data_IF_040878484817
#
_entry.id   IF_040878484817
#
_cell.length_a   1.000
_cell.length_b   1.000
_cell.length_c   1.000
_cell.angle_alpha   90.00
_cell.angle_beta   90.00
_cell.angle_gamma   90.00
#
_symmetry.space_group_name_H-M   'P 1'
#
loop_
_entity.id
_entity.type
_entity.pdbx_description
1 polymer ?
#
# COMPACT_ATOMS: atom_id res chain seq x y z
N UNK A 1 -5.19 -44.07 -22.20
CA UNK A 1 -5.13 -42.40 -22.17
C UNK A 1 -6.64 -42.14 -21.89
N UNK A 2 -6.81 -41.62 -20.51
CA UNK A 2 -8.66 -41.00 -20.32
C UNK A 2 -8.16 -39.63 -20.68
N UNK A 3 -9.42 -39.32 -21.76
CA UNK A 3 -9.60 -37.97 -22.31
C UNK A 3 -10.35 -37.11 -20.95
N UNK A 4 -9.37 -36.20 -20.30
CA UNK A 4 -9.79 -35.33 -19.68
C UNK A 4 -10.80 -34.54 -20.71
N UNK A 5 -12.32 -34.50 -20.90
CA UNK A 5 -13.28 -33.62 -21.24
C UNK A 5 -13.32 -32.63 -20.47
N UNK A 6 -12.65 -31.66 -20.52
CA UNK A 6 -13.00 -30.45 -19.78
C UNK A 6 -14.22 -30.00 -20.84
N UNK A 7 -15.28 -29.60 -19.47
CA UNK A 7 -16.25 -28.82 -20.13
C UNK A 7 -16.21 -27.30 -20.70
N UNK A 8 -17.13 -27.54 -21.46
CA UNK A 8 -17.01 -26.32 -21.97
C UNK A 8 -17.66 -24.91 -21.73
N UNK A 9 -16.54 -24.17 -21.57
CA UNK A 9 -16.88 -22.88 -20.96
C UNK A 9 -18.21 -22.57 -20.85
N UNK A 10 -18.92 -22.23 -19.92
CA UNK A 10 -20.45 -21.76 -19.50
C UNK A 10 -20.54 -20.58 -20.21
N UNK A 11 -21.66 -19.87 -20.55
CA UNK A 11 -22.18 -18.93 -20.84
C UNK A 11 -22.82 -17.96 -19.49
N UNK A 12 -22.83 -16.70 -19.27
CA UNK A 12 -23.58 -16.59 -17.47
C UNK A 12 -24.89 -15.94 -18.34
N UNK A 13 -26.23 -15.97 -17.59
CA UNK A 13 -26.84 -15.71 -18.13
C UNK A 13 -27.08 -13.81 -17.66
N UNK A 14 -27.70 -12.95 -18.63
CA UNK A 14 -27.55 -11.65 -18.35
C UNK A 14 -28.94 -11.00 -17.68
N UNK A 15 -28.96 -9.88 -17.54
CA UNK A 15 -30.07 -9.30 -17.30
C UNK A 15 -31.38 -9.18 -17.70
N UNK A 16 -31.60 -9.59 -18.70
CA UNK A 16 -32.52 -9.31 -19.63
C UNK A 16 -32.58 -11.42 -20.48
N UNK A 17 -33.79 -12.07 -19.58
CA UNK A 17 -33.62 -13.42 -20.18
C UNK A 17 -35.02 -13.93 -20.56
N UNK A 18 -35.05 -14.79 -21.76
CA UNK A 18 -36.20 -15.39 -21.70
C UNK A 18 -36.48 -16.47 -21.27
N UNK A 19 -37.70 -17.23 -21.01
CA UNK A 19 -37.87 -18.51 -20.33
C UNK A 19 -36.82 -19.39 -21.23
N UNK A 20 -36.94 -19.71 -22.54
CA UNK A 20 -36.23 -20.48 -23.47
C UNK A 20 -34.81 -20.41 -23.34
N UNK A 21 -34.13 -19.20 -23.29
CA UNK A 21 -32.88 -19.09 -23.30
C UNK A 21 -32.34 -19.19 -21.50
N UNK A 22 -32.97 -19.31 -20.62
CA UNK A 22 -33.24 -19.97 -19.21
C UNK A 22 -33.12 -21.34 -19.35
N UNK A 23 -33.98 -22.24 -20.32
CA UNK A 23 -34.22 -23.71 -19.80
C UNK A 23 -32.89 -24.09 -21.25
N UNK A 24 -32.26 -23.27 -22.54
CA UNK A 24 -31.43 -23.91 -22.60
C UNK A 24 -29.58 -23.58 -21.83
N UNK A 25 -29.85 -22.37 -20.84
CA UNK A 25 -28.45 -22.83 -20.21
C UNK A 25 -28.49 -23.35 -19.23
N UNK A 26 -29.80 -23.60 -18.27
CA UNK A 26 -30.22 -25.09 -17.16
C UNK A 26 -29.29 -26.33 -17.70
N UNK A 27 -30.01 -26.76 -18.48
CA UNK A 27 -29.70 -27.72 -19.68
C UNK A 27 -28.07 -28.23 -20.43
N UNK A 28 -27.71 -26.89 -20.50
CA UNK A 28 -26.46 -27.14 -20.93
C UNK A 28 -25.76 -26.87 -19.76
N UNK A 29 -25.95 -26.27 -18.70
CA UNK A 29 -24.99 -26.34 -17.27
C UNK A 29 -25.13 -28.28 -16.69
N UNK A 30 -26.87 -28.24 -16.27
CA UNK A 30 -26.83 -30.23 -16.30
C UNK A 30 -25.83 -31.15 -16.94
N UNK A 31 -25.82 -30.97 -18.65
CA UNK A 31 -25.37 -31.75 -19.47
C UNK A 31 -23.56 -31.35 -18.74
N UNK A 32 -23.43 -30.09 -18.66
CA UNK A 32 -21.98 -30.45 -18.65
C UNK A 32 -21.38 -30.66 -17.12
N UNK A 33 -22.10 -30.56 -16.32
CA UNK A 33 -22.06 -31.05 -15.01
C UNK A 33 -21.98 -32.33 -15.06
N UNK A 34 -22.65 -33.25 -15.79
CA UNK A 34 -23.05 -34.58 -16.01
C UNK A 34 -21.44 -35.44 -16.35
N UNK A 35 -20.75 -34.22 -17.12
CA UNK A 35 -19.54 -35.07 -17.52
C UNK A 35 -18.36 -35.16 -16.59
N UNK A 36 -18.66 -34.59 -15.65
CA UNK A 36 -17.39 -34.59 -14.54
C UNK A 36 -17.83 -35.70 -13.56
N UNK A 37 -17.27 -36.84 -13.50
CA UNK A 37 -17.36 -37.93 -12.28
C UNK A 37 -17.85 -37.67 -11.30
N UNK A 38 -17.35 -36.11 -10.73
CA UNK A 38 -17.51 -35.84 -9.33
C UNK A 38 -18.90 -35.36 -8.93
N UNK A 39 -19.53 -34.69 -10.41
CA UNK A 39 -20.40 -34.01 -10.37
C UNK A 39 -21.64 -35.46 -10.49
N UNK A 40 -21.64 -36.45 -11.35
CA UNK A 40 -22.60 -37.24 -11.90
C UNK A 40 -23.63 -37.90 -10.78
N UNK A 41 -22.79 -38.38 -9.96
CA UNK A 41 -23.83 -38.84 -7.79
C UNK A 41 -24.76 -37.50 -8.01
N UNK A 42 -24.86 -36.51 -8.32
CA UNK A 42 -25.32 -35.40 -7.74
C UNK A 42 -26.68 -35.24 -9.15
N UNK A 43 -26.66 -36.05 -9.91
CA UNK A 43 -27.41 -35.28 -11.25
C UNK A 43 -28.31 -36.48 -11.49
N UNK A 44 -28.02 -37.62 -11.29
CA UNK A 44 -29.24 -38.76 -10.82
C UNK A 44 -30.56 -38.28 -10.56
N UNK A 45 -31.43 -39.08 -11.26
CA UNK A 45 -32.53 -38.71 -11.06
C UNK A 45 -33.85 -38.98 -9.65
N UNK A 46 -32.60 -40.04 -9.23
CA UNK A 46 -32.45 -40.81 -7.58
C UNK A 46 -31.95 -39.95 -6.72
N UNK A 47 -31.15 -39.20 -7.23
CA UNK A 47 -30.24 -38.08 -6.26
C UNK A 47 -31.45 -37.10 -5.39
N UNK A 48 -31.91 -37.20 -4.22
CA UNK A 48 -32.95 -36.65 -3.75
C UNK A 48 -32.48 -36.28 -2.14
N UNK A 49 -32.56 -34.39 -2.22
CA UNK A 49 -31.77 -34.17 -0.91
C UNK A 49 -33.03 -34.77 0.07
N UNK A 50 -32.76 -35.75 1.23
CA UNK A 50 -33.86 -36.37 2.13
C UNK A 50 -34.65 -35.30 2.92
N UNK A 51 -35.74 -35.60 2.98
CA UNK A 51 -36.46 -34.37 3.58
C UNK A 51 -36.22 -33.98 4.57
N UNK A 52 -36.04 -32.78 4.86
CA UNK A 52 -35.74 -32.02 6.09
C UNK A 52 -36.72 -32.26 7.20
N UNK A 53 -36.19 -33.23 8.16
CA UNK A 53 -36.80 -33.65 9.12
C UNK A 53 -36.57 -33.59 10.65
N UNK A 54 -36.76 -33.35 11.90
CA UNK A 54 -36.57 -33.13 13.07
C UNK A 54 -35.24 -34.25 13.37
N UNK A 55 -35.32 -34.99 12.70
CA UNK A 55 -33.99 -36.39 12.95
C UNK A 55 -33.10 -36.33 12.20
N UNK A 56 -33.31 -35.65 11.11
CA UNK A 56 -31.85 -35.51 10.02
C UNK A 56 -31.99 -33.78 9.38
N UNK A 57 -31.35 -33.25 10.18
CA UNK A 57 -31.85 -31.48 9.83
C UNK A 57 -30.72 -31.31 8.46
N UNK A 58 -29.52 -31.86 8.54
CA UNK A 58 -28.89 -31.70 7.49
C UNK A 58 -28.60 -33.12 6.32
N UNK A 59 -29.83 -33.71 6.23
CA UNK A 59 -30.42 -34.32 5.30
C UNK A 59 -29.26 -35.65 4.88
N UNK A 60 -28.26 -35.58 5.60
CA UNK A 60 -27.57 -36.94 5.48
C UNK A 60 -26.19 -36.72 5.84
N UNK A 61 -25.69 -35.50 5.77
CA UNK A 61 -24.62 -35.23 6.14
C UNK A 61 -23.89 -34.77 7.74
N UNK A 62 -22.51 -34.88 7.73
CA UNK A 62 -21.87 -34.50 9.05
C UNK A 62 -21.16 -33.13 9.46
N UNK A 63 -21.25 -32.24 10.34
CA UNK A 63 -20.65 -31.06 10.64
C UNK A 63 -19.44 -30.60 11.46
N UNK A 64 -18.81 -29.62 10.97
CA UNK A 64 -17.17 -29.89 11.79
C UNK A 64 -17.44 -29.76 12.95
N UNK A 65 -16.52 -29.88 13.82
CA UNK A 65 -16.49 -29.77 15.06
C UNK A 65 -16.51 -28.43 15.82
N UNK A 66 -16.40 -28.33 17.41
CA UNK A 66 -16.44 -27.35 18.31
C UNK A 66 -14.98 -26.62 18.49
N UNK A 67 -14.16 -26.78 17.79
CA UNK A 67 -12.80 -26.20 17.33
C UNK A 67 -12.81 -24.66 16.62
N UNK A 68 -13.95 -24.44 15.75
CA UNK A 68 -14.04 -23.61 14.62
C UNK A 68 -14.89 -22.89 15.45
N UNK A 69 -14.78 -21.49 15.55
CA UNK A 69 -15.27 -20.32 16.00
C UNK A 69 -16.78 -20.25 15.10
N UNK A 70 -17.83 -19.80 15.79
CA UNK A 70 -19.34 -20.18 15.89
C UNK A 70 -19.84 -19.30 14.47
N UNK A 71 -19.04 -18.14 14.17
CA UNK A 71 -19.21 -17.59 12.92
C UNK A 71 -19.05 -17.91 11.44
N UNK A 72 -17.77 -18.98 11.76
CA UNK A 72 -16.90 -19.48 10.88
C UNK A 72 -17.25 -20.54 10.45
N UNK A 73 -18.31 -21.42 11.14
CA UNK A 73 -18.79 -22.38 10.94
C UNK A 73 -19.38 -22.80 9.57
N UNK A 74 -18.80 -23.78 8.50
CA UNK A 74 -19.19 -24.26 7.79
C UNK A 74 -19.83 -25.83 8.00
N UNK A 75 -20.84 -25.81 6.64
CA UNK A 75 -21.41 -27.65 6.97
C UNK A 75 -20.66 -28.00 5.90
N UNK A 76 -20.01 -29.35 6.07
CA UNK A 76 -19.31 -30.12 5.04
C UNK A 76 -19.88 -30.36 3.93
N UNK A 77 -21.10 -30.10 3.81
CA UNK A 77 -21.92 -29.78 2.29
C UNK A 77 -21.15 -28.43 2.01
N UNK A 78 -20.95 -27.70 2.34
CA UNK A 78 -20.54 -26.34 2.10
C UNK A 78 -18.97 -26.80 1.66
N UNK A 79 -18.69 -27.12 2.51
CA UNK A 79 -17.19 -27.49 2.72
C UNK A 79 -16.60 -28.27 0.95
N UNK A 80 -17.40 -29.34 1.00
CA UNK A 80 -17.54 -30.38 -0.23
C UNK A 80 -17.56 -29.99 -1.55
N UNK A 81 -18.86 -28.94 -1.92
CA UNK A 81 -19.37 -27.89 -2.50
C UNK A 81 -18.39 -27.15 -3.05
N UNK A 82 -17.53 -26.54 -2.34
CA UNK A 82 -16.36 -25.30 -2.45
C UNK A 82 -15.14 -25.94 -2.61
N UNK A 83 -14.72 -27.13 -2.26
CA UNK A 83 -13.56 -27.86 -2.90
C UNK A 83 -13.68 -28.31 -3.99
N UNK A 84 -15.12 -29.21 -4.10
CA UNK A 84 -14.97 -29.74 -5.67
C UNK A 84 -15.40 -28.06 -6.73
N UNK A 85 -16.14 -27.18 -6.40
CA UNK A 85 -15.78 -25.98 -7.25
C UNK A 85 -14.37 -25.45 -7.44
N UNK A 86 -13.67 -25.82 -6.03
CA UNK A 86 -12.34 -24.87 -6.56
C UNK A 86 -11.71 -25.86 -7.16
N UNK A 87 -11.46 -27.48 -7.05
CA UNK A 87 -11.08 -28.33 -7.95
C UNK A 87 -11.57 -28.23 -9.43
N UNK A 88 -12.24 -28.20 -9.91
CA UNK A 88 -13.03 -27.93 -11.31
C UNK A 88 -12.83 -27.04 -11.92
N UNK A 89 -12.60 -25.90 -11.26
CA UNK A 89 -12.19 -24.20 -11.88
C UNK A 89 -11.04 -24.09 -11.77
N UNK A 90 -10.04 -25.13 -11.09
CA UNK A 90 -8.11 -25.07 -10.75
C UNK A 90 -8.27 -23.96 -10.14
N UNK A 91 -8.72 -23.58 -8.91
CA UNK A 91 -8.37 -22.34 -7.53
C UNK A 91 -8.06 -23.75 -6.72
N UNK A 92 -7.23 -24.67 -7.09
CA UNK A 92 -6.07 -24.87 -6.36
C UNK A 92 -4.98 -24.09 -5.97
N UNK A 93 -4.90 -23.75 -3.90
CA UNK A 93 -4.25 -23.03 -3.84
C UNK A 93 -2.51 -23.70 -4.31
N UNK A 94 -1.75 -23.06 -4.49
CA UNK A 94 -0.46 -23.60 -5.43
C UNK A 94 0.24 -22.28 -5.08
N UNK A 95 1.69 -22.83 -4.48
CA UNK A 95 2.74 -21.93 -4.39
C UNK A 95 3.12 -20.68 -6.11
N UNK A 96 2.77 -21.30 -6.67
CA UNK A 96 2.20 -20.21 -8.27
C UNK A 96 1.42 -19.07 -7.56
N UNK A 97 0.36 -19.26 -7.02
CA UNK A 97 -1.03 -18.13 -6.67
C UNK A 97 -0.29 -17.36 -5.79
N UNK A 98 0.86 -17.46 -5.11
CA UNK A 98 1.27 -16.31 -4.11
C UNK A 98 2.08 -14.93 -4.83
N UNK A 99 2.17 -15.70 -6.45
CA UNK A 99 2.84 -14.93 -6.82
C UNK A 99 2.31 -13.87 -7.70
N UNK A 100 0.80 -14.20 -7.86
CA UNK A 100 -0.11 -13.06 -8.06
C UNK A 100 -0.37 -11.96 -7.32
N UNK A 101 0.29 -11.86 -6.25
CA UNK A 101 0.43 -10.57 -5.35
C UNK A 101 0.91 -9.22 -5.81
N UNK A 102 2.22 -9.69 -7.01
CA UNK A 102 2.21 -8.66 -7.73
C UNK A 102 1.89 -8.05 -8.16
N UNK A 103 0.99 -8.82 -8.52
CA UNK A 103 -0.54 -7.67 -9.38
C UNK A 103 -1.42 -6.87 -8.87
N UNK A 104 -1.55 -7.09 -7.23
CA UNK A 104 -2.33 -6.12 -6.49
C UNK A 104 -1.81 -4.55 -6.76
N UNK A 105 -3.20 -4.02 -7.08
CA UNK A 105 -2.60 -2.65 -6.92
C UNK A 105 -4.40 -1.90 -6.76
N UNK A 106 -3.69 -0.46 -5.90
CA UNK A 106 -5.48 0.52 -6.08
C UNK A 106 -5.70 0.76 -7.65
N UNK A 107 -7.01 0.26 -7.61
CA UNK A 107 -7.85 0.44 -8.95
C UNK A 107 -8.11 1.75 -8.81
N UNK A 108 -8.94 2.10 -9.93
CA UNK A 108 -9.83 3.59 -10.37
C UNK A 108 -10.91 3.60 -9.08
N UNK A 109 -11.29 4.42 -8.81
CA UNK A 109 -12.08 4.92 -7.53
C UNK A 109 -12.22 3.98 -6.64
N UNK A 110 -11.48 2.69 -6.39
CA UNK A 110 -11.61 2.40 -5.53
C UNK A 110 -10.63 2.92 -3.77
N UNK A 111 -11.60 2.81 -2.82
CA UNK A 111 -11.15 2.94 -1.67
C UNK A 111 -9.88 2.45 -1.02
N UNK A 112 -8.59 3.21 -0.20
CA UNK A 112 -7.70 2.31 0.34
C UNK A 112 -7.79 1.58 1.26
N UNK A 113 -8.82 1.54 1.89
CA UNK A 113 -9.77 0.54 2.75
C UNK A 113 -10.02 -0.79 1.84
N UNK A 114 -10.57 -0.59 0.83
CA UNK A 114 -11.54 -1.70 -0.16
C UNK A 114 -9.78 -2.65 -0.19
N UNK A 115 -8.48 -1.77 -0.94
CA UNK A 115 -7.70 -2.38 -1.28
C UNK A 115 -6.81 -3.01 0.14
N UNK A 116 -7.04 -2.72 0.95
CA UNK A 116 -6.65 -3.50 2.75
C UNK A 116 -7.08 -4.72 2.60
N UNK A 117 -9.03 -4.62 2.92
CA UNK A 117 -9.42 -5.92 2.43
C UNK A 117 -8.97 -6.85 1.48
N UNK A 118 -8.85 -6.24 0.67
CA UNK A 118 -8.05 -7.47 -0.72
C UNK A 118 -6.48 -7.73 -0.67
N UNK A 119 -5.73 -7.16 -0.09
CA UNK A 119 -4.88 -7.76 0.82
C UNK A 119 -4.42 -8.83 1.78
N UNK A 120 -5.54 -8.61 2.65
CA UNK A 120 -5.70 -9.40 3.72
C UNK A 120 -6.20 -10.94 3.29
N UNK A 121 -7.76 -11.18 1.99
CA UNK A 121 -8.09 -11.77 1.70
C UNK A 121 -7.13 -12.52 1.05
N UNK A 122 -6.44 -11.87 0.51
CA UNK A 122 -5.27 -12.50 -0.50
C UNK A 122 -4.68 -13.22 -0.04
N UNK A 123 -3.67 -12.93 1.31
CA UNK A 123 -2.77 -13.51 2.14
C UNK A 123 -3.33 -14.43 2.59
N UNK A 124 -4.64 -14.36 3.21
CA UNK A 124 -5.34 -15.38 3.98
C UNK A 124 -5.43 -16.68 3.44
N UNK A 125 -5.69 -16.48 2.07
CA UNK A 125 -6.01 -17.35 0.41
C UNK A 125 -4.79 -18.11 0.48
N UNK A 126 -3.71 -17.57 0.79
CA UNK A 126 -2.29 -17.80 0.77
C UNK A 126 -2.15 -18.77 2.06
N UNK A 127 -2.54 -18.85 3.14
CA UNK A 127 -2.16 -19.75 4.33
C UNK A 127 -2.26 -20.71 4.09
N UNK A 128 -1.20 -21.96 4.27
CA UNK A 128 -1.60 -23.27 4.23
C UNK A 128 -2.35 -24.05 5.16
N UNK A 129 -2.88 -24.31 4.14
CA UNK A 129 -3.93 -25.46 5.25
C UNK A 129 -3.07 -27.09 5.74
N UNK A 130 -3.65 -27.64 6.67
CA UNK A 130 -3.12 -29.14 7.06
C UNK A 130 -3.23 -30.26 5.73
N UNK A 131 -2.27 -30.76 5.54
CA UNK A 131 -2.13 -31.48 4.09
C UNK A 131 -2.18 -30.69 2.52
N UNK A 132 -2.31 -29.76 2.41
CA UNK A 132 -2.53 -28.63 1.62
C UNK A 132 -0.99 -28.90 0.08
N UNK A 133 -0.36 -28.70 1.07
CA UNK A 133 1.13 -28.11 0.51
C UNK A 133 2.33 -28.63 1.54
N UNK A 134 3.52 -28.78 0.79
CA UNK A 134 4.40 -29.02 1.42
C UNK A 134 5.33 -28.08 1.48
N UNK A 135 5.65 -27.33 2.49
CA UNK A 135 6.67 -26.14 2.91
C UNK A 135 8.13 -26.79 2.97
N UNK A 136 9.30 -26.35 2.08
CA UNK A 136 10.62 -27.37 2.16
C UNK A 136 10.48 -28.68 2.80
N UNK A 137 9.45 -29.06 1.70
CA UNK A 137 8.99 -30.85 1.55
C UNK A 137 8.81 -31.51 3.14
N UNK A 138 8.05 -30.50 3.71
CA UNK A 138 7.54 -30.60 5.21
C UNK A 138 5.81 -30.62 4.82
N UNK A 139 4.53 -31.38 5.37
CA UNK A 139 3.73 -31.20 4.93
C UNK A 139 3.33 -30.70 6.81
N UNK A 140 2.59 -29.26 6.16
CA UNK A 140 1.84 -28.59 8.08
C UNK A 140 0.81 -30.15 8.53
N UNK A 141 0.81 -30.03 9.65
CA UNK A 141 0.08 -30.90 10.59
C UNK A 141 -1.25 -30.22 11.09
N UNK A 142 -0.87 -28.59 11.03
CA UNK A 142 -1.92 -27.63 11.31
C UNK A 142 -2.14 -26.67 10.55
N UNK A 143 -3.25 -25.69 10.40
CA UNK A 143 -3.54 -24.80 9.78
C UNK A 143 -2.82 -23.56 9.52
N UNK A 144 -2.25 -22.92 9.35
CA UNK A 144 -1.13 -22.02 9.24
C UNK A 144 -2.23 -20.54 10.00
N UNK A 145 -1.44 -19.69 11.12
CA UNK A 145 -2.16 -18.47 11.47
C UNK A 145 -1.53 -17.37 10.89
N UNK A 146 -1.96 -16.10 10.64
CA UNK A 146 -1.83 -15.39 10.04
C UNK A 146 -0.81 -14.60 10.95
N UNK A 147 0.28 -14.36 10.78
CA UNK A 147 1.48 -13.81 12.26
C UNK A 147 1.41 -12.69 12.11
N UNK A 148 2.14 -12.00 13.23
CA UNK A 148 1.98 -10.61 13.48
C UNK A 148 3.16 -9.94 12.16
N UNK A 149 4.21 -10.42 11.89
CA UNK A 149 4.93 -9.90 11.02
C UNK A 149 4.40 -9.84 9.41
N UNK A 150 3.65 -10.75 8.94
CA UNK A 150 3.03 -10.71 7.92
C UNK A 150 1.45 -9.92 8.14
N UNK A 151 1.21 -9.87 9.33
CA UNK A 151 -0.07 -8.79 9.37
C UNK A 151 0.58 -7.31 8.94
N UNK A 152 2.03 -6.88 9.87
CA UNK A 152 2.73 -5.84 8.99
C UNK A 152 2.93 -5.78 8.07
N UNK A 153 3.50 -6.72 7.11
CA UNK A 153 3.64 -6.64 5.90
C UNK A 153 2.81 -6.07 4.88
N UNK A 154 1.41 -6.81 5.10
CA UNK A 154 0.13 -6.00 4.61
C UNK A 154 0.03 -4.94 5.01
N UNK A 155 0.08 -4.26 6.06
CA UNK A 155 -0.03 -3.22 6.44
C UNK A 155 0.92 -2.10 5.68
N UNK A 156 2.56 -2.41 5.70
CA UNK A 156 3.92 -1.58 4.49
C UNK A 156 2.87 -1.91 3.13
N UNK A 157 2.85 -2.96 2.45
CA UNK A 157 2.17 -2.86 1.44
C UNK A 157 1.22 -1.95 1.02
N UNK A 158 0.19 -2.19 2.22
CA UNK A 158 -1.09 -1.16 1.63
C UNK A 158 -1.12 0.38 1.35
N UNK A 159 -0.05 1.04 2.18
CA UNK A 159 1.00 2.03 2.40
C UNK A 159 1.27 2.48 1.40
N UNK A 160 2.23 1.35 0.98
CA UNK A 160 3.31 2.07 -0.52
C UNK A 160 2.64 1.99 -1.87
N UNK A 161 1.28 0.93 -2.19
CA UNK A 161 0.69 1.06 -2.55
C UNK A 161 -0.25 1.73 -2.95
N UNK A 162 -0.83 3.08 -1.75
CA UNK A 162 -1.79 3.98 -1.92
C UNK A 162 -0.58 4.93 -2.42
N UNK A 163 0.37 5.26 -1.87
CA UNK A 163 1.15 6.09 -2.30
C UNK A 163 2.63 5.71 -1.64
N UNK A 164 3.94 6.50 -2.47
CA UNK A 164 5.37 5.43 -2.22
C UNK A 164 6.13 6.32 -1.20
N UNK A 165 5.38 7.68 -0.53
CA UNK A 165 6.50 8.46 0.61
C UNK A 165 4.90 8.31 1.57
N UNK A 166 4.03 7.86 1.89
CA UNK A 166 3.24 7.31 2.67
C UNK A 166 3.73 6.15 4.05
N UNK A 167 4.86 5.82 3.50
CA UNK A 167 5.60 5.15 4.41
C UNK A 167 6.63 5.58 5.76
N UNK A 168 6.94 6.38 4.41
CA UNK A 168 7.93 7.32 5.24
C UNK A 168 7.37 8.72 5.96
N UNK A 169 6.28 9.17 5.60
CA UNK A 169 5.60 10.07 6.57
C UNK A 169 5.04 9.21 7.61
N UNK A 170 4.21 8.56 7.46
CA UNK A 170 3.55 7.13 8.86
C UNK A 170 4.77 7.43 9.99
N UNK A 171 6.25 6.70 9.49
CA UNK A 171 7.46 6.65 10.27
C UNK A 171 7.79 7.98 10.24
N UNK A 172 7.51 9.46 10.09
CA UNK A 172 8.01 10.65 10.92
C UNK A 172 6.69 10.98 11.67
N UNK A 173 5.66 10.53 11.55
CA UNK A 173 3.95 11.12 12.26
C UNK A 173 3.81 10.10 13.73
N UNK A 174 4.01 8.61 13.56
CA UNK A 174 3.68 7.70 14.31
C UNK A 174 4.94 6.85 14.72
N UNK A 175 5.76 7.89 15.17
CA UNK A 175 7.21 7.16 15.56
C UNK A 175 7.43 7.07 17.30
N UNK A 176 6.87 7.54 17.68
CA UNK A 176 6.04 7.30 19.00
C UNK A 176 5.56 6.12 19.16
N UNK A 177 4.12 5.90 19.06
CA UNK A 177 3.97 4.90 19.26
C UNK A 177 4.12 3.83 18.38
N UNK A 178 4.84 3.39 17.15
CA UNK A 178 5.82 2.35 16.70
C UNK A 178 6.72 2.28 17.25
N UNK A 179 7.32 2.54 18.87
CA UNK A 179 8.38 2.13 19.97
C UNK A 179 7.46 1.37 20.67
N UNK A 180 6.26 1.06 20.71
CA UNK A 180 5.57 -0.24 21.78
C UNK A 180 4.89 -0.63 21.16
N UNK A 181 4.22 -0.49 19.73
CA UNK A 181 2.85 -0.52 19.24
C UNK A 181 3.45 -0.95 17.67
N UNK A 182 2.86 -2.44 17.10
CA UNK A 182 2.95 -2.81 15.82
C UNK A 182 2.40 -1.74 14.81
N UNK A 183 2.98 -1.93 13.45
CA UNK A 183 2.42 -1.08 12.45
C UNK A 183 1.02 -1.65 11.79
N UNK A 184 0.73 -2.99 11.96
CA UNK A 184 -0.63 -3.39 12.16
C UNK A 184 -1.65 -3.03 13.21
N UNK A 185 -1.46 -2.74 14.39
CA UNK A 185 -1.87 -2.36 15.30
C UNK A 185 -2.21 -1.24 15.43
N UNK A 186 -1.53 0.03 14.60
CA UNK A 186 -1.89 1.31 14.48
C UNK A 186 -2.20 1.94 13.31
N UNK A 187 -2.68 0.53 12.61
CA UNK A 187 -3.32 0.64 11.55
C UNK A 187 -5.04 1.36 11.00
N UNK A 188 -5.97 1.17 12.33
CA UNK A 188 -6.64 2.41 12.46
C UNK A 188 -6.70 3.90 12.89
N UNK A 189 -5.81 4.11 13.97
CA UNK A 189 -5.61 5.57 13.40
C UNK A 189 -4.87 6.54 11.89
N UNK A 190 -3.63 5.40 11.50
CA UNK A 190 -3.56 6.21 10.19
C UNK A 190 -4.40 5.77 9.32
N UNK A 191 -5.26 4.97 8.86
CA UNK A 191 -6.47 4.79 8.25
C UNK A 191 -7.67 5.97 8.42
N UNK A 192 -7.30 6.41 9.38
CA UNK A 192 -8.59 7.60 10.45
C UNK A 192 -7.85 8.72 9.76
N UNK A 193 -6.43 9.35 9.93
CA UNK A 193 -5.64 10.20 9.56
C UNK A 193 -5.81 10.09 7.74
N UNK A 194 -5.40 9.11 7.33
CA UNK A 194 -5.11 8.76 5.46
C UNK A 194 -5.62 9.83 4.60
N UNK A 195 -6.76 10.33 4.60
CA UNK A 195 -6.86 11.92 4.18
C UNK A 195 -5.80 13.09 4.20
N UNK A 196 -6.04 13.48 5.42
CA UNK A 196 -5.06 14.21 6.00
C UNK A 196 -3.06 14.11 5.47
N UNK A 197 -2.91 12.59 5.67
CA UNK A 197 -1.60 12.68 5.59
C UNK A 197 -1.44 12.62 4.05
N UNK A 198 -2.67 12.40 3.07
CA UNK A 198 -2.19 12.64 1.83
C UNK A 198 -2.61 14.02 0.88
N UNK A 199 -3.19 14.79 2.10
CA UNK A 199 -3.05 16.11 1.64
C UNK A 199 -1.59 16.87 1.99
N UNK A 200 -0.79 16.51 2.59
CA UNK A 200 0.40 16.58 3.04
C UNK A 200 1.49 16.59 2.36
N UNK A 201 0.78 15.18 2.19
CA UNK A 201 2.26 14.75 0.86
C UNK A 201 1.81 15.80 -0.67
N UNK A 202 0.68 15.95 -0.66
CA UNK A 202 0.14 16.44 -2.26
C UNK A 202 0.92 18.50 -2.07
N UNK A 203 0.83 19.00 -0.76
CA UNK A 203 0.82 20.15 -0.27
C UNK A 203 2.94 20.36 -0.24
N UNK A 204 3.21 18.86 -0.23
CA UNK A 204 4.84 19.09 -0.22
C UNK A 204 5.29 19.21 -1.17
N UNK A 205 4.75 18.55 -2.12
CA UNK A 205 4.83 18.72 -3.61
C UNK A 205 5.15 19.88 -4.60
N UNK A 206 3.99 20.22 -4.16
CA UNK A 206 3.21 21.70 -4.55
C UNK A 206 4.06 23.03 -4.29
N UNK A 207 4.67 22.81 -3.18
CA UNK A 207 5.92 23.49 -2.66
C UNK A 207 6.89 23.71 -3.46
N UNK A 208 7.23 22.32 -3.57
CA UNK A 208 8.29 22.04 -4.27
C UNK A 208 8.47 22.22 -5.80
N UNK A 209 7.40 21.72 -6.77
CA UNK A 209 7.21 22.62 -7.79
C UNK A 209 7.44 23.89 -7.61
N UNK A 210 6.73 24.84 -6.96
CA UNK A 210 6.31 26.46 -6.96
C UNK A 210 8.24 26.52 -6.42
N UNK A 211 8.63 26.24 -5.73
CA UNK A 211 10.44 26.45 -5.57
C UNK A 211 11.46 26.28 -7.10
N UNK A 212 10.75 25.30 -7.67
CA UNK A 212 11.61 25.08 -8.62
C UNK A 212 11.05 25.71 -9.72
N UNK A 213 10.04 26.19 -9.98
CA UNK A 213 9.34 27.04 -10.85
C UNK A 213 10.12 28.27 -11.04
N UNK A 214 10.01 29.37 -9.58
CA UNK A 214 10.41 30.64 -9.36
C UNK A 214 11.99 30.55 -9.64
N UNK A 215 12.86 29.44 -9.58
CA UNK A 215 14.22 28.92 -9.57
C UNK A 215 14.67 28.95 -11.10
N UNK A 216 13.48 28.45 -11.63
CA UNK A 216 13.51 28.67 -13.39
C UNK A 216 13.29 30.18 -14.12
N UNK A 217 12.63 31.05 -13.45
CA UNK A 217 12.43 32.22 -14.39
C UNK A 217 13.16 33.59 -14.31
N UNK A 218 14.30 33.04 -13.23
CA UNK A 218 15.60 34.11 -13.21
C UNK A 218 16.47 33.93 -14.33
N UNK A 219 16.41 33.21 -15.36
CA UNK A 219 17.69 33.72 -16.69
C UNK A 219 16.39 33.88 -17.98
N UNK A 220 16.60 34.94 -18.65
CA UNK A 220 17.26 35.11 -20.02
C UNK A 220 18.17 34.68 -20.55
N UNK A 221 18.17 34.17 -21.75
CA UNK A 221 19.64 34.58 -22.72
C UNK A 221 20.90 33.96 -22.64
N UNK A 222 21.00 32.57 -23.30
CA UNK A 222 21.59 32.64 -24.37
C UNK A 222 21.62 30.73 -24.64
N UNK A 223 20.98 30.75 -26.10
CA UNK A 223 21.17 29.33 -26.71
C UNK A 223 22.42 29.17 -27.45
N UNK A 224 23.12 27.70 -27.49
CA UNK A 224 23.95 26.65 -28.14
C UNK A 224 25.49 27.16 -28.40
N UNK A 225 25.86 26.46 -28.07
CA UNK A 225 26.65 25.39 -28.93
C UNK A 225 28.00 24.25 -28.63
N UNK A 226 27.47 23.20 -28.60
CA UNK A 226 28.00 21.78 -29.12
C UNK A 226 29.02 21.72 -27.65
N UNK A 227 28.70 20.11 -27.25
CA UNK A 227 29.73 19.05 -27.11
C UNK A 227 30.74 19.43 -26.47
N UNK A 228 30.70 18.90 -25.27
CA UNK A 228 31.73 17.65 -24.25
C UNK A 228 33.11 17.76 -23.66
N UNK A 229 33.81 17.56 -22.49
CA UNK A 229 33.31 17.02 -21.67
C UNK A 229 34.63 17.45 -19.96
N UNK A 230 33.91 17.19 -19.15
CA UNK A 230 34.20 16.70 -17.82
C UNK A 230 35.39 17.81 -17.27
N UNK A 231 35.72 18.20 -16.56
CA UNK A 231 36.62 17.80 -15.09
C UNK A 231 36.74 19.18 -14.31
N UNK A 232 36.82 19.04 -12.96
CA UNK A 232 37.55 20.16 -12.08
C UNK A 232 36.95 21.10 -11.16
N UNK A 233 36.48 21.14 -10.33
CA UNK A 233 36.57 22.32 -9.11
C UNK A 233 37.01 23.62 -9.40
N UNK A 234 35.60 24.50 -9.22
CA UNK A 234 36.61 26.03 -9.22
C UNK A 234 36.05 26.57 -8.37
N UNK A 235 36.14 26.56 -7.15
CA UNK A 235 35.91 27.55 -6.02
C UNK A 235 35.94 29.34 -6.31
N UNK A 236 34.88 29.77 -6.72
CA UNK A 236 35.25 31.19 -6.85
C UNK A 236 36.41 32.22 -5.58
N UNK A 237 37.94 32.30 -7.02
CA UNK A 237 38.43 33.20 -6.33
C UNK A 237 37.75 34.13 -5.77
N UNK A 238 37.96 34.90 -4.19
CA UNK A 238 37.80 35.50 -3.22
C UNK A 238 37.91 37.75 -4.17
N UNK A 239 37.32 37.77 -4.36
CA UNK A 239 37.36 39.52 -4.80
C UNK A 239 36.69 40.32 -4.05
N UNK A 240 36.72 41.47 -3.66
CA UNK A 240 36.66 42.64 -3.05
C UNK A 240 35.87 43.43 -3.94
N UNK A 241 34.84 43.65 -4.33
CA UNK A 241 33.62 44.69 -4.69
C UNK A 241 34.55 46.00 -5.21
N UNK A 242 34.80 46.63 -3.44
CA UNK A 242 35.33 48.06 -3.54
C UNK A 242 36.52 47.86 -4.22
N UNK A 243 37.26 47.27 -3.91
CA UNK A 243 38.73 47.27 -4.91
C UNK A 243 38.80 46.80 -6.12
N UNK A 244 37.70 46.16 -6.60
CA UNK A 244 37.46 46.02 -8.25
C UNK A 244 36.64 47.10 -8.77
N UNK A 245 36.07 47.61 -8.29
CA UNK A 245 35.17 49.20 -8.46
C UNK A 245 36.09 50.10 -8.91
N UNK A 246 36.81 49.87 -7.73
CA UNK A 246 37.81 51.23 -7.93
C UNK A 246 39.47 51.03 -8.84
N UNK A 247 39.04 49.99 -9.70
CA UNK A 247 40.38 49.28 -10.60
C UNK A 247 41.73 49.16 -9.72
N UNK A 248 41.72 48.86 -8.38
CA UNK A 248 42.79 48.59 -7.44
C UNK A 248 43.44 47.39 -7.76
N UNK A 249 44.80 47.13 -7.75
CA UNK A 249 45.42 46.18 -8.09
C UNK A 249 45.27 44.76 -6.92
N UNK A 250 45.01 44.77 -5.85
CA UNK A 250 44.82 43.63 -4.96
C UNK A 250 43.52 44.19 -4.58
N UNK A 251 42.48 43.25 -5.18
CA UNK A 251 41.22 42.74 -5.14
C UNK A 251 40.78 41.38 -4.65
N UNK A 252 41.77 40.23 -4.43
CA UNK A 252 41.68 39.30 -3.57
C UNK A 252 41.48 39.04 -2.28
N UNK A 253 40.38 40.14 -1.75
CA UNK A 253 40.45 39.44 -0.04
C UNK A 253 38.37 39.82 0.25
N UNK A 254 38.28 39.22 0.86
CA UNK A 254 36.54 39.69 1.44
C UNK A 254 36.41 41.28 1.76
N UNK A 255 35.25 41.79 1.70
CA UNK A 255 34.74 43.05 1.85
C UNK A 255 35.11 43.26 3.11
N UNK A 256 34.71 42.63 4.15
CA UNK A 256 35.27 42.80 4.90
C UNK A 256 36.57 43.27 6.25
N UNK A 257 37.57 42.10 5.09
CA UNK A 257 38.78 42.59 5.10
C UNK A 257 39.51 44.11 4.64
N UNK A 258 38.92 44.75 3.43
CA UNK A 258 39.32 45.55 2.81
C UNK A 258 39.77 46.91 4.00
N UNK A 259 40.97 47.55 3.73
CA UNK A 259 41.24 49.12 4.32
C UNK A 259 40.58 50.05 4.04
N UNK A 260 39.59 49.82 2.32
CA UNK A 260 39.52 51.26 2.30
C UNK A 260 37.73 51.02 2.16
N UNK A 261 37.23 49.88 2.97
CA UNK A 261 35.68 49.78 4.06
C UNK A 261 35.23 51.04 5.01
N UNK A 262 35.01 52.06 5.09
CA UNK A 262 34.52 53.08 5.42
C UNK A 262 34.14 52.56 7.06
N UNK A 263 34.52 53.11 8.07
CA UNK A 263 34.30 52.54 9.83
C UNK A 263 32.81 52.65 9.97
N UNK A 264 32.29 53.01 9.05
CA UNK A 264 30.37 53.14 9.83
C UNK A 264 29.82 51.65 9.14
N UNK A 265 30.57 51.01 7.31
CA UNK A 265 29.63 50.01 7.16
C UNK A 265 31.14 48.68 7.63
N UNK A 266 31.96 49.16 8.47
CA UNK A 266 32.56 48.48 9.09
C UNK A 266 32.23 47.84 10.15
N UNK A 267 31.35 48.70 11.02
CA UNK A 267 31.07 48.46 12.32
C UNK A 267 29.69 47.99 12.13
N UNK A 268 28.45 47.87 10.98
CA UNK A 268 27.58 47.52 10.58
C UNK A 268 27.91 45.98 10.02
N UNK A 269 28.59 45.99 9.10
CA UNK A 269 29.11 44.56 9.07
C UNK A 269 29.74 44.03 10.24
N UNK A 270 30.26 44.38 11.76
CA UNK A 270 30.13 43.23 12.31
C UNK A 270 29.02 43.37 13.46
N UNK A 271 28.36 44.36 13.42
CA UNK A 271 26.85 43.99 14.21
C UNK A 271 25.84 43.33 12.83
N UNK A 272 25.82 43.04 12.26
CA UNK A 272 25.09 41.91 11.45
C UNK A 272 25.57 40.33 11.87
N UNK A 273 26.93 39.80 12.17
CA UNK A 273 27.16 39.20 12.55
C UNK A 273 27.07 38.48 13.72
N UNK A 274 27.05 39.70 14.71
CA UNK A 274 26.32 39.59 15.91
C UNK A 274 24.82 39.05 16.18
N UNK A 275 24.10 39.74 15.35
CA UNK A 275 22.69 39.39 15.46
C UNK A 275 22.27 37.87 14.52
N UNK A 276 23.30 37.61 13.30
CA UNK A 276 22.93 35.85 13.14
C UNK A 276 23.50 35.16 14.16
N UNK A 277 24.42 35.49 15.13
CA UNK A 277 25.08 34.67 15.95
C UNK A 277 23.79 34.49 17.34
N UNK A 278 23.17 35.75 17.54
CA UNK A 278 22.44 35.76 18.47
C UNK A 278 21.08 34.95 18.58
N UNK A 279 20.36 35.02 17.01
CA UNK A 279 19.33 34.29 16.28
C UNK A 279 19.42 33.21 15.67
N UNK A 280 20.67 32.28 16.40
CA UNK A 280 20.66 30.73 16.49
C UNK A 280 20.31 30.14 17.68
N UNK A 281 20.54 31.40 19.08
CA UNK A 281 20.81 30.34 20.16
C UNK A 281 19.23 30.80 21.56
N UNK A 282 18.44 31.18 20.68
CA UNK A 282 16.83 31.45 20.96
C UNK A 282 16.13 29.92 21.28
N UNK A 283 15.91 29.12 22.68
CA UNK A 283 15.33 28.41 22.74
C UNK A 283 13.84 28.69 23.04
N UNK A 284 12.76 27.92 22.24
CA UNK A 284 11.47 28.66 22.51
C UNK A 284 11.03 27.39 23.61
N UNK A 285 10.92 28.19 24.69
CA UNK A 285 10.10 27.99 26.00
C UNK A 285 9.26 29.15 26.70
N UNK A 286 8.13 28.35 26.69
CA UNK A 286 6.81 29.26 27.88
C UNK A 286 6.41 30.55 27.64
N UNK A 287 5.03 30.45 26.87
CA UNK A 287 3.83 31.20 27.49
C UNK A 287 3.19 30.45 28.27
N UNK A 288 2.82 29.97 29.45
CA UNK A 288 1.84 29.45 30.26
C UNK A 288 0.92 30.76 30.21
N UNK A 289 -0.40 30.81 29.64
CA UNK A 289 -1.64 31.55 30.19
C UNK A 289 -2.27 30.99 30.77
N UNK A 290 -2.45 31.39 31.96
CA UNK A 290 -3.71 30.90 33.51
C UNK A 290 -4.57 31.49 32.93
N UNK A 291 -5.74 31.05 32.35
CA UNK A 291 -7.15 31.81 32.66
C UNK A 291 -8.02 30.97 33.63
N UNK A 292 -8.02 32.06 34.63
CA UNK A 292 -8.63 31.69 35.91
C UNK A 292 -10.63 31.66 35.10
N UNK A 293 -11.32 31.06 35.46
CA UNK A 293 -13.13 30.35 35.49
C UNK A 293 -13.70 31.22 36.57
N UNK A 294 -14.48 32.60 36.43
CA UNK A 294 -15.52 32.74 37.61
C UNK A 294 -16.79 32.29 37.07
N UNK A 295 -17.49 30.97 37.68
CA UNK A 295 -18.76 30.78 38.14
C UNK A 295 -18.56 29.23 39.23
#
# INVERSE_FOLDING_TARGET
MASTHRAPKQWCLSKIETITSFENWRQNLIYTLSLDSNFAPFLAEDATWGKKTRAQPSRGFTDDGEAVAQNSRQTTQQKSIWNTIREHFGFQVTGAHFLDFANLRLETDERPEDLYQRLVAFVEDCLLRANSLSHHGVQLAEDEELSPTVENLIVLTWLRLINPELPKLVKQRYGTELRSRTLASIKPEISQALSSLLEEIHSADDAKIMRTAVSSYRKPGSERLLARPNTRSNRPLKSCPLCKQAGRTNSSHFLSECNFLPDQDRRYMVKARQIAEILEDIPESESSINRADPA
#
